data_IF_215184622614
#
_entry.id   IF_215184622614
#
_cell.length_a   1.000
_cell.length_b   1.000
_cell.length_c   1.000
_cell.angle_alpha   90.00
_cell.angle_beta   90.00
_cell.angle_gamma   90.00
#
_symmetry.space_group_name_H-M   'P 1'
#
loop_
_entity.id
_entity.type
_entity.pdbx_description
1 polymer ?
#
# COMPACT_ATOMS: atom_id res chain seq x y z
N UNK A 1 14.02 -8.73 16.81
CA UNK A 1 14.75 -7.47 16.18
C UNK A 1 13.98 -7.40 15.08
N UNK A 2 14.01 -5.76 14.36
CA UNK A 2 13.64 -5.08 13.19
C UNK A 2 14.10 -6.09 12.24
N UNK A 3 13.47 -6.90 11.29
CA UNK A 3 14.25 -7.59 9.96
C UNK A 3 14.80 -6.70 9.23
N UNK A 4 16.59 -7.48 9.42
CA UNK A 4 16.88 -6.47 8.38
C UNK A 4 16.80 -6.49 7.18
N UNK A 5 16.87 -5.37 5.88
CA UNK A 5 16.62 -4.75 4.59
C UNK A 5 16.77 -6.17 3.46
N UNK A 6 17.57 -6.94 4.11
CA UNK A 6 17.28 -8.16 2.72
C UNK A 6 16.33 -9.60 3.38
N UNK A 7 15.74 -9.07 4.76
CA UNK A 7 14.78 -10.06 4.97
C UNK A 7 13.41 -9.62 4.57
N UNK A 8 13.15 -8.32 4.55
CA UNK A 8 12.33 -7.14 4.27
C UNK A 8 11.71 -7.53 3.20
N UNK A 9 10.42 -8.69 3.24
CA UNK A 9 9.30 -8.52 2.06
C UNK A 9 8.11 -7.91 1.62
N UNK A 10 7.37 -8.49 0.41
CA UNK A 10 5.97 -7.63 0.96
C UNK A 10 5.14 -8.96 -0.19
N UNK A 11 4.14 -9.73 0.08
CA UNK A 11 3.94 -10.89 -0.31
C UNK A 11 2.58 -10.22 -0.61
N UNK A 12 2.04 -10.37 -1.13
CA UNK A 12 0.44 -10.07 -1.99
C UNK A 12 -0.24 -11.51 -2.67
N UNK A 13 -1.43 -11.69 -2.42
CA UNK A 13 -1.98 -13.06 -2.77
C UNK A 13 -3.14 -12.72 -2.92
N UNK A 14 -3.97 -12.79 -4.32
CA UNK A 14 -5.20 -12.66 -4.51
C UNK A 14 -5.51 -14.59 -4.60
N UNK A 15 -6.55 -14.64 -3.66
CA UNK A 15 -7.58 -16.21 -3.80
C UNK A 15 -9.00 -15.67 -4.31
N UNK A 16 -9.11 -16.84 -5.23
CA UNK A 16 -10.05 -16.48 -6.52
C UNK A 16 -11.48 -16.94 -5.69
N UNK A 17 -11.19 -18.30 -5.11
CA UNK A 17 -11.84 -18.64 -4.29
C UNK A 17 -13.16 -18.09 -3.24
N UNK A 18 -12.14 -17.23 -2.27
CA UNK A 18 -12.31 -16.01 -1.48
C UNK A 18 -12.57 -14.98 -1.70
N UNK A 19 -12.63 -14.52 -3.35
CA UNK A 19 -12.63 -13.62 -3.89
C UNK A 19 -12.15 -12.46 -3.11
N UNK A 20 -10.90 -13.05 -2.33
CA UNK A 20 -10.08 -11.97 -1.66
C UNK A 20 -8.63 -11.46 -1.76
N UNK A 21 -8.52 -10.67 -1.05
CA UNK A 21 -6.60 -10.15 -1.60
C UNK A 21 -6.24 -10.86 0.25
N UNK A 22 -4.63 -10.99 0.02
CA UNK A 22 -4.14 -10.78 1.35
C UNK A 22 -2.50 -10.55 1.17
N UNK A 23 -2.61 -9.56 2.08
CA UNK A 23 -1.27 -8.79 2.39
C UNK A 23 -0.47 -9.32 3.54
N UNK A 24 1.07 -9.56 3.44
CA UNK A 24 1.83 -9.67 4.27
C UNK A 24 3.10 -8.86 3.99
N UNK A 25 3.65 -8.18 4.96
CA UNK A 25 4.48 -7.32 4.68
C UNK A 25 5.35 -6.86 5.95
N UNK A 26 6.48 -7.16 5.78
CA UNK A 26 7.99 -6.40 6.80
C UNK A 26 8.39 -5.55 6.84
N UNK A 27 8.25 -4.79 5.49
CA UNK A 27 8.63 -3.47 4.28
C UNK A 27 7.83 -1.95 5.16
N UNK A 28 8.47 -1.54 6.02
CA UNK A 28 7.91 -0.18 6.79
C UNK A 28 7.33 0.48 6.41
N UNK A 29 7.40 0.98 5.08
CA UNK A 29 5.81 1.91 3.99
C UNK A 29 4.87 0.93 3.34
N UNK A 30 5.02 -0.14 3.46
CA UNK A 30 3.93 -0.93 2.71
C UNK A 30 3.41 -1.15 4.40
N UNK A 31 3.82 -1.49 5.41
CA UNK A 31 3.34 -1.71 6.72
C UNK A 31 2.42 -0.35 6.81
N UNK A 32 3.15 1.30 7.24
CA UNK A 32 2.88 2.65 6.95
C UNK A 32 1.35 2.35 6.16
N UNK A 33 0.96 2.25 4.89
CA UNK A 33 0.27 2.58 3.93
C UNK A 33 -1.18 1.31 4.18
N UNK A 34 -0.57 0.52 4.62
CA UNK A 34 -1.45 -1.34 4.99
C UNK A 34 -2.52 -0.09 6.48
N UNK A 35 -1.89 0.29 7.38
CA UNK A 35 -2.17 0.85 8.51
C UNK A 35 -2.76 2.00 8.76
N UNK A 36 -2.73 3.06 7.29
CA UNK A 36 -3.53 3.86 7.11
C UNK A 36 -4.66 3.65 6.52
N UNK A 37 -5.36 2.27 6.01
CA UNK A 37 -6.24 2.15 5.54
C UNK A 37 -7.00 0.88 6.33
N UNK A 38 -6.16 0.56 7.63
CA UNK A 38 -7.05 -0.32 8.20
C UNK A 38 -8.48 -0.91 8.64
N UNK A 39 -9.31 0.16 8.69
CA UNK A 39 -10.90 0.24 8.07
C UNK A 39 -11.20 -0.62 6.81
N UNK A 40 -10.45 -1.09 5.82
CA UNK A 40 -10.72 -1.45 4.31
C UNK A 40 -10.49 -2.52 4.69
N UNK A 41 -9.59 -3.21 5.38
CA UNK A 41 -9.90 -4.69 5.93
C UNK A 41 -10.40 -5.11 6.27
N UNK A 42 -10.89 -6.49 6.31
CA UNK A 42 -12.29 -7.73 7.17
C UNK A 42 -11.15 -7.76 8.40
N UNK A 43 -9.89 -8.22 7.80
CA UNK A 43 -8.79 -8.67 9.31
C UNK A 43 -7.43 -8.21 9.07
N UNK A 44 -6.81 -7.66 10.51
CA UNK A 44 -5.77 -7.07 10.44
C UNK A 44 -5.02 -7.50 11.80
N UNK A 45 -4.06 -8.41 11.43
CA UNK A 45 -2.89 -8.78 12.74
C UNK A 45 -1.85 -8.31 12.48
N UNK A 46 -1.12 -7.69 13.29
CA UNK A 46 -0.01 -6.67 13.82
C UNK A 46 1.20 -7.09 14.46
N UNK A 47 2.38 -7.59 14.19
CA UNK A 47 3.20 -7.88 15.00
C UNK A 47 4.13 -6.77 15.75
N UNK A 48 4.67 -6.15 16.55
CA UNK A 48 5.38 -5.16 17.44
C UNK A 48 6.68 -5.61 17.89
N UNK A 49 7.61 -4.78 18.00
CA UNK A 49 9.00 -5.21 18.83
C UNK A 49 8.78 -3.87 19.40
N UNK A 50 9.06 -3.48 20.73
CA UNK A 50 8.51 -2.32 21.67
C UNK A 50 7.11 -2.09 20.88
N UNK A 51 7.72 -0.34 20.82
CA UNK A 51 6.25 0.18 20.29
C UNK A 51 6.39 0.27 18.90
N UNK A 52 7.33 -0.76 18.18
CA UNK A 52 7.45 -0.49 16.23
C UNK A 52 6.39 -1.33 16.00
N UNK A 53 5.73 -1.34 14.86
CA UNK A 53 5.32 -2.24 14.09
C UNK A 53 6.29 -3.00 13.13
N UNK A 54 6.34 -4.05 13.16
CA UNK A 54 7.14 -4.78 12.37
C UNK A 54 6.77 -5.55 11.33
N UNK A 55 6.00 -6.24 11.36
CA UNK A 55 4.89 -6.88 10.53
C UNK A 55 3.56 -6.75 10.54
N UNK A 56 2.77 -6.79 9.36
CA UNK A 56 1.06 -6.64 9.22
C UNK A 56 0.96 -7.74 8.21
N UNK A 57 -0.65 -8.52 8.88
CA UNK A 57 -1.07 -9.48 7.90
C UNK A 57 -2.30 -9.09 7.53
N UNK A 58 -3.08 -8.77 6.64
CA UNK A 58 -4.18 -8.11 6.21
C UNK A 58 -5.20 -8.61 5.22
N UNK A 59 -6.30 -9.02 5.26
CA UNK A 59 -7.22 -9.47 4.22
C UNK A 59 -8.36 -8.22 3.79
N UNK A 60 -8.57 -8.50 2.58
CA UNK A 60 -9.63 -7.26 1.72
C UNK A 60 -10.55 -8.30 1.23
N UNK A 61 -11.55 -7.86 1.29
CA UNK A 61 -12.95 -8.49 0.76
C UNK A 61 -13.90 -7.91 0.51
N UNK A 62 -13.79 -6.24 0.48
CA UNK A 62 -14.56 -5.45 -0.03
C UNK A 62 -13.68 -4.73 -1.45
N UNK A 63 -14.22 -5.89 -2.39
CA UNK A 63 -13.34 -5.33 -3.53
C UNK A 63 -14.25 -4.27 -4.31
N UNK A 64 -16.16 -3.56 -4.00
CA UNK A 64 -16.59 -3.07 -4.35
C UNK A 64 -15.73 -1.79 -4.50
N UNK A 65 -16.10 -1.67 -2.93
CA UNK A 65 -15.29 -0.21 -2.64
C UNK A 65 -14.00 -0.19 -2.99
N UNK A 66 -13.13 -0.81 -3.00
CA UNK A 66 -10.94 -1.01 -2.69
C UNK A 66 -11.12 -2.05 -4.09
N UNK A 67 -9.43 -1.10 -4.93
CA UNK A 67 -8.90 -2.14 -5.77
C UNK A 67 -7.47 -2.71 -5.30
N UNK A 68 -7.38 -3.45 -5.83
CA UNK A 68 -6.00 -4.16 -5.75
C UNK A 68 -5.21 -3.94 -7.37
N UNK A 69 -3.87 -3.84 -7.71
CA UNK A 69 -3.53 -4.13 -8.87
C UNK A 69 -2.30 -4.83 -8.88
N UNK A 70 -2.10 -6.43 -8.96
CA UNK A 70 -0.55 -6.77 -8.54
C UNK A 70 0.16 -6.91 -10.32
N UNK A 71 -0.60 -6.19 -11.53
CA UNK A 71 0.15 -6.20 -12.26
C UNK A 71 0.94 -5.24 -12.89
N UNK A 72 2.32 -5.09 -13.28
CA UNK A 72 3.14 -3.92 -13.63
C UNK A 72 2.41 -2.95 -14.23
N UNK A 73 2.53 -2.03 -14.41
CA UNK A 73 2.03 -0.32 -15.02
C UNK A 73 2.91 -0.29 -15.68
N UNK A 74 3.19 0.07 -17.14
CA UNK A 74 3.70 1.36 -17.09
C UNK A 74 4.22 2.02 -16.88
N UNK A 75 4.74 3.03 -16.65
CA UNK A 75 5.48 4.10 -16.25
C UNK A 75 5.34 5.25 -17.12
N UNK A 76 4.02 6.82 -17.58
CA UNK A 76 4.33 7.55 -18.13
C UNK A 76 5.30 7.96 -18.27
N UNK A 77 6.35 8.00 -19.25
CA UNK A 77 7.30 8.86 -19.86
C UNK A 77 6.89 10.41 -19.66
N UNK A 78 7.15 11.25 -18.93
CA UNK A 78 6.14 12.46 -19.02
C UNK A 78 8.08 13.65 -19.01
N UNK A 79 7.89 14.19 -19.78
CA UNK A 79 9.09 15.43 -20.06
C UNK A 79 8.62 16.48 -19.03
N UNK A 80 9.78 17.10 -18.77
CA UNK A 80 9.99 18.21 -17.83
C UNK A 80 9.18 19.20 -17.25
N UNK A 81 8.60 19.52 -18.80
CA UNK A 81 7.63 20.39 -18.99
C UNK A 81 6.44 19.69 -18.49
N UNK A 82 6.17 18.32 -18.77
CA UNK A 82 4.90 18.07 -18.41
C UNK A 82 5.13 17.61 -16.89
N UNK A 83 5.96 17.13 -16.16
CA UNK A 83 5.85 16.96 -14.75
C UNK A 83 6.22 18.55 -14.30
N UNK A 84 6.23 19.27 -14.50
CA UNK A 84 6.10 20.92 -13.67
C UNK A 84 4.39 21.10 -14.09
N UNK A 85 4.19 21.36 -15.29
CA UNK A 85 2.55 21.33 -15.43
C UNK A 85 1.91 20.77 -14.19
N UNK A 86 1.63 19.32 -14.13
CA UNK A 86 1.34 18.47 -13.41
C UNK A 86 1.50 18.94 -11.95
N UNK A 87 2.92 19.50 -11.54
CA UNK A 87 3.00 19.60 -10.07
C UNK A 87 2.18 21.29 -9.73
N UNK A 88 2.04 22.17 -10.80
CA UNK A 88 1.26 23.52 -10.44
C UNK A 88 0.01 23.06 -9.96
N UNK A 89 -0.40 21.91 -11.40
CA UNK A 89 -2.57 22.12 -10.98
C UNK A 89 -2.72 21.11 -9.74
N UNK A 90 -1.65 20.47 -9.41
CA UNK A 90 -1.71 20.11 -7.84
C UNK A 90 -1.42 20.67 -6.52
N UNK A 91 -0.19 21.85 -6.97
CA UNK A 91 -0.68 22.74 -5.72
C UNK A 91 -1.65 23.71 -6.08
N UNK A 92 -2.09 23.71 -6.79
CA UNK A 92 -3.40 24.48 -7.43
C UNK A 92 -4.79 24.25 -6.55
N UNK A 93 -4.66 22.91 -6.43
CA UNK A 93 -6.04 21.71 -6.47
C UNK A 93 -6.13 22.12 -4.82
N UNK A 94 -4.85 21.56 -4.10
CA UNK A 94 -4.37 21.49 -2.15
C UNK A 94 -4.23 23.33 -1.57
N UNK A 95 -4.35 24.53 -2.69
CA UNK A 95 -4.70 25.87 -1.93
C UNK A 95 -5.91 26.02 -2.28
N UNK A 96 -6.88 25.10 -2.72
CA UNK A 96 -8.27 25.63 -2.79
C UNK A 96 -9.43 24.99 -1.87
N UNK A 97 -8.44 23.81 -1.23
CA UNK A 97 -9.47 23.32 -0.22
C UNK A 97 -8.82 23.85 1.56
#
# INVERSE_FOLDING_TARGET
MAYLPEERETVITYDELSNSWQFESSVRRHITKILKLKEAFESLDQEFENDNCIYVRARLTDLENFSVNPFVKQKRKMTEKQKQELAERLKRNLSRN
#
